data_IF_316177798289
#
_entry.id   IF_316177798289
#
_cell.length_a   1.000
_cell.length_b   1.000
_cell.length_c   1.000
_cell.angle_alpha   90.00
_cell.angle_beta   90.00
_cell.angle_gamma   90.00
#
_symmetry.space_group_name_H-M   'P 1'
#
loop_
_entity.id
_entity.type
_entity.pdbx_description
1 polymer ?
#
# COMPACT_ATOMS: atom_id res chain seq x y z
N UNK A 1 -0.25 -5.37 -10.81
CA UNK A 1 -0.35 -6.73 -10.73
C UNK A 1 -1.92 -6.48 -12.16
N UNK A 2 -1.93 -7.48 -12.65
CA UNK A 2 -2.80 -7.86 -13.77
C UNK A 2 -4.16 -9.50 -13.46
N UNK A 3 -4.95 -9.00 -14.16
CA UNK A 3 -5.98 -10.35 -13.64
C UNK A 3 -6.08 -10.58 -12.33
N UNK A 4 -6.60 -11.69 -12.41
CA UNK A 4 -7.33 -12.27 -10.91
C UNK A 4 -5.52 -12.83 -9.94
N UNK A 5 -5.69 -12.14 -8.36
CA UNK A 5 -4.83 -12.64 -7.69
C UNK A 5 -5.44 -13.55 -6.56
N UNK A 6 -4.36 -14.69 -6.69
CA UNK A 6 -4.51 -16.00 -5.92
C UNK A 6 -3.33 -15.63 -4.54
N UNK A 7 -3.54 -16.55 -3.62
CA UNK A 7 -2.87 -16.78 -2.64
C UNK A 7 -1.50 -17.09 -3.26
N UNK A 8 -1.61 -17.75 -3.83
CA UNK A 8 -0.05 -18.33 -4.52
C UNK A 8 0.90 -16.90 -5.27
N UNK A 9 -0.07 -16.20 -5.60
CA UNK A 9 0.56 -14.70 -6.19
C UNK A 9 0.61 -13.83 -4.96
N UNK A 10 -0.51 -13.86 -4.28
CA UNK A 10 -0.45 -12.79 -3.27
C UNK A 10 1.09 -12.87 -2.04
N UNK A 11 1.07 -13.92 -1.77
CA UNK A 11 1.45 -14.16 -0.27
C UNK A 11 3.03 -14.40 -0.55
N UNK A 12 3.66 -14.46 -2.13
CA UNK A 12 5.49 -14.48 -2.09
C UNK A 12 5.13 -12.57 -2.21
N UNK A 13 4.42 -12.40 -2.89
CA UNK A 13 4.53 -10.34 -3.23
C UNK A 13 4.43 -9.83 -1.90
N UNK A 14 3.86 -10.42 -1.17
CA UNK A 14 3.78 -9.61 0.33
C UNK A 14 5.47 -9.98 1.14
N UNK A 15 5.83 -11.38 1.05
CA UNK A 15 6.63 -11.37 1.45
C UNK A 15 8.52 -11.12 0.59
N UNK A 16 8.37 -10.56 -0.50
CA UNK A 16 9.15 -9.85 -0.78
C UNK A 16 9.16 -8.54 -0.51
N UNK A 17 8.42 -8.08 -0.55
CA UNK A 17 7.78 -6.91 0.27
C UNK A 17 8.27 -6.40 1.40
N UNK A 18 7.96 -7.55 2.45
CA UNK A 18 8.14 -7.06 3.45
C UNK A 18 9.69 -7.46 3.64
N UNK A 19 10.58 -8.61 3.46
CA UNK A 19 11.89 -8.54 3.07
C UNK A 19 12.79 -7.32 2.69
N UNK A 20 12.31 -6.73 1.78
CA UNK A 20 12.42 -5.38 1.07
C UNK A 20 13.09 -4.24 2.26
N UNK A 21 11.69 -4.35 2.86
CA UNK A 21 11.97 -3.10 3.61
C UNK A 21 12.52 -3.74 4.78
N UNK A 22 12.65 -4.28 5.25
CA UNK A 22 14.15 -4.61 6.27
C UNK A 22 14.97 -4.43 6.01
N UNK A 23 15.37 -4.51 4.82
CA UNK A 23 16.87 -3.55 4.53
C UNK A 23 16.81 -1.91 3.95
N UNK A 24 15.45 -1.37 3.62
CA UNK A 24 15.08 -0.04 3.60
C UNK A 24 13.97 0.74 4.01
N UNK A 25 14.27 0.55 5.77
CA UNK A 25 13.04 1.29 6.65
C UNK A 25 12.34 2.60 5.60
N UNK A 26 12.93 3.15 5.06
CA UNK A 26 12.04 4.11 4.19
C UNK A 26 11.22 4.24 2.74
N UNK A 27 11.53 2.59 2.66
CA UNK A 27 11.11 2.33 1.48
C UNK A 27 9.49 2.76 0.88
N UNK A 28 8.80 3.29 -0.09
CA UNK A 28 7.37 3.35 -0.76
C UNK A 28 7.26 2.85 -1.57
N UNK A 29 6.30 1.64 -1.40
CA UNK A 29 6.03 0.93 -2.13
C UNK A 29 4.62 1.44 -3.06
N UNK A 30 4.79 1.01 -3.77
CA UNK A 30 3.92 1.78 -5.36
C UNK A 30 3.53 0.29 -5.87
N UNK A 31 2.23 0.06 -5.75
CA UNK A 31 1.10 -0.93 -5.93
C UNK A 31 0.12 -0.56 -7.13
N UNK A 32 0.51 -0.89 -7.91
CA UNK A 32 -0.32 -0.69 -9.24
C UNK A 32 -1.66 -1.86 -9.34
N UNK A 33 -2.73 -1.44 -9.39
CA UNK A 33 -4.12 -2.36 -9.69
C UNK A 33 -4.80 -2.13 -10.38
N UNK A 34 -4.20 -0.95 -11.53
CA UNK A 34 -5.15 -1.16 -12.83
C UNK A 34 -5.54 -1.91 -13.55
N UNK A 35 -4.77 -3.01 -13.38
CA UNK A 35 -5.11 -4.17 -14.40
C UNK A 35 -5.63 -5.48 -13.53
N UNK A 36 -5.86 -4.93 -12.38
CA UNK A 36 -6.17 -6.08 -11.03
C UNK A 36 -8.38 -6.14 -11.49
N UNK A 37 -8.65 -6.98 -11.53
CA UNK A 37 -10.01 -7.44 -12.04
C UNK A 37 -10.63 -7.99 -10.51
N UNK A 38 -9.80 -8.75 -9.91
CA UNK A 38 -10.43 -9.67 -8.74
C UNK A 38 -9.22 -10.01 -7.72
N UNK A 39 -9.28 -10.00 -6.63
CA UNK A 39 -8.46 -10.73 -5.08
C UNK A 39 -9.07 -11.87 -4.69
N UNK A 40 -9.02 -12.86 -4.80
CA UNK A 40 -9.60 -14.06 -4.37
C UNK A 40 -9.96 -13.96 -2.95
N UNK A 41 -11.05 -13.85 -2.17
CA UNK A 41 -11.55 -14.50 -0.86
C UNK A 41 -10.28 -15.25 0.05
N UNK A 42 -9.70 -16.00 -0.31
CA UNK A 42 -8.64 -16.82 0.38
C UNK A 42 -7.67 -15.85 0.22
N UNK A 43 -7.12 -14.88 -0.63
CA UNK A 43 -6.11 -13.82 -0.68
C UNK A 43 -6.08 -13.29 0.63
N UNK A 44 -7.26 -12.55 0.12
CA UNK A 44 -7.64 -11.37 0.77
C UNK A 44 -8.06 -12.19 2.55
N UNK A 45 -8.15 -13.36 3.13
CA UNK A 45 -8.28 -13.51 4.50
C UNK A 45 -7.18 -13.55 4.47
N UNK A 46 -5.86 -14.13 4.24
CA UNK A 46 -4.72 -14.34 4.31
C UNK A 46 -4.14 -12.56 4.31
N UNK A 47 -4.25 -11.76 3.46
CA UNK A 47 -3.75 -10.70 4.10
C UNK A 47 -4.36 -10.39 5.66
N UNK A 48 -5.62 -10.01 5.76
CA UNK A 48 -5.78 -10.05 6.88
C UNK A 48 -5.25 -10.64 8.01
N UNK A 49 -5.04 -11.70 8.23
CA UNK A 49 -4.42 -12.91 9.24
C UNK A 49 -2.90 -12.67 9.27
N UNK A 50 -2.40 -11.66 8.07
CA UNK A 50 -1.08 -10.98 8.78
C UNK A 50 -0.53 -10.17 9.66
N UNK A 51 -0.54 -10.45 10.76
CA UNK A 51 -0.34 -9.19 11.98
C UNK A 51 0.86 -8.55 11.86
N UNK A 52 2.20 -9.20 11.07
CA UNK A 52 3.37 -8.65 11.39
C UNK A 52 3.41 -8.17 9.99
N UNK A 53 3.04 -6.41 9.94
CA UNK A 53 3.58 -5.50 8.86
C UNK A 53 5.01 -5.10 9.64
N UNK A 54 5.63 -5.06 8.48
CA UNK A 54 7.22 -4.87 9.06
C UNK A 54 7.04 -3.38 9.70
N UNK A 55 8.48 -2.83 9.33
CA UNK A 55 9.16 -1.31 9.79
C UNK A 55 8.01 -0.82 8.74
N UNK A 56 7.64 0.85 9.44
CA UNK A 56 6.54 1.65 9.20
C UNK A 56 7.30 2.03 7.55
N UNK A 57 6.13 1.98 6.42
CA UNK A 57 6.56 2.42 4.94
C UNK A 57 5.42 2.71 4.19
N UNK A 58 5.82 4.10 3.56
CA UNK A 58 4.81 4.18 2.70
C UNK A 58 3.75 3.63 1.47
N UNK A 59 2.90 3.68 1.19
CA UNK A 59 1.53 2.77 0.16
C UNK A 59 1.32 3.72 -1.07
N UNK A 60 1.56 3.77 -2.07
CA UNK A 60 0.64 4.05 -3.11
C UNK A 60 0.27 3.46 -3.63
N UNK A 61 -0.80 3.41 -3.72
CA UNK A 61 -2.06 2.39 -4.89
C UNK A 61 -2.17 3.15 -6.29
N UNK A 62 -1.86 2.39 -7.07
CA UNK A 62 -2.26 3.32 -8.56
C UNK A 62 -3.63 2.33 -9.10
N UNK A 63 -4.37 2.91 -9.47
CA UNK A 63 -5.43 2.73 -10.84
C UNK A 63 -7.23 2.90 -9.83
N UNK A 64 -7.61 1.99 -10.22
CA UNK A 64 -9.09 1.96 -10.18
C UNK A 64 -9.77 3.29 -10.39
N UNK A 65 -11.30 3.02 -10.13
CA UNK A 65 -12.12 4.41 -10.28
C UNK A 65 -12.39 5.72 -9.52
N UNK A 66 -12.60 6.72 -9.49
CA UNK A 66 -12.22 8.01 -8.63
C UNK A 66 -13.34 7.54 -7.73
N UNK A 67 -14.22 6.95 -7.52
CA UNK A 67 -15.12 6.67 -6.29
C UNK A 67 -15.07 5.50 -5.50
N UNK A 68 -13.82 4.80 -6.15
CA UNK A 68 -13.40 3.72 -4.92
C UNK A 68 -11.74 4.42 -4.37
N UNK A 69 -11.25 4.92 -5.02
CA UNK A 69 -9.71 5.80 -4.60
C UNK A 69 -10.41 7.19 -2.97
N UNK A 70 -11.50 7.12 -3.36
CA UNK A 70 -11.88 8.56 -2.84
C UNK A 70 -12.89 7.96 -1.09
N UNK A 71 -13.11 6.67 -1.01
CA UNK A 71 -13.87 5.67 -0.18
C UNK A 71 -12.44 5.11 0.78
N UNK A 72 -11.62 4.92 -0.59
CA UNK A 72 -10.49 4.32 0.42
C UNK A 72 -9.84 5.45 1.31
N UNK A 73 -9.32 6.34 0.35
CA UNK A 73 -9.09 7.44 1.23
C UNK A 73 -9.80 8.12 2.47
N UNK A 74 -10.81 8.29 2.45
CA UNK A 74 -11.52 8.12 3.83
C UNK A 74 -11.80 7.36 4.78
N UNK A 75 -11.84 5.92 4.69
CA UNK A 75 -11.58 4.67 5.38
C UNK A 75 -10.38 4.74 5.45
N UNK A 76 -9.24 5.17 4.89
CA UNK A 76 -7.64 4.58 5.54
C UNK A 76 -7.30 6.14 6.12
N UNK A 77 -7.76 7.25 6.43
CA UNK A 77 -8.15 8.29 7.19
C UNK A 77 -8.61 8.29 8.20
N UNK A 78 -9.99 7.53 8.62
CA UNK A 78 -10.57 6.76 9.59
C UNK A 78 -9.93 6.02 10.29
N UNK A 79 -9.18 5.06 9.84
CA UNK A 79 -8.32 3.87 10.35
C UNK A 79 -6.96 4.72 11.53
N UNK A 80 -6.69 6.15 10.51
CA UNK A 80 -5.54 6.47 11.33
C UNK A 80 -5.84 7.20 12.00
N UNK A 81 -6.96 7.89 12.40
CA UNK A 81 -7.97 8.44 13.21
C UNK A 81 -8.56 7.85 14.42
N UNK A 82 -8.76 6.70 14.60
CA UNK A 82 -9.00 5.55 15.08
C UNK A 82 -7.91 5.07 15.87
N UNK A 83 -6.67 5.04 15.59
CA UNK A 83 -5.60 3.72 15.71
C UNK A 83 -4.31 4.91 14.86
N UNK A 84 -3.66 5.62 15.94
CA UNK A 84 -2.54 6.48 15.19
C UNK A 84 -1.46 6.16 15.12
N UNK A 85 -1.19 4.82 15.47
CA UNK A 85 0.09 3.64 15.50
C UNK A 85 0.01 3.26 14.18
N UNK A 86 -1.51 3.48 13.39
CA UNK A 86 -1.44 2.26 11.87
C UNK A 86 -0.41 3.03 11.21
N UNK A 87 0.45 2.10 10.51
CA UNK A 87 1.78 2.15 9.97
C UNK A 87 2.49 2.71 9.06
N UNK A 88 1.64 2.83 8.53
CA UNK A 88 1.69 3.51 7.04
C UNK A 88 1.10 4.65 6.26
N UNK A 89 1.45 5.72 5.79
CA UNK A 89 1.19 6.22 5.15
C UNK A 89 0.73 5.73 3.93
N UNK A 90 -0.89 6.07 3.69
CA UNK A 90 -1.28 5.61 2.14
C UNK A 90 -1.84 6.70 1.60
N UNK A 91 -1.79 6.66 -0.20
CA UNK A 91 -2.33 7.12 -1.01
C UNK A 91 -3.23 6.96 -1.70
N UNK A 92 -4.26 7.28 -2.46
CA UNK A 92 -4.59 6.58 -3.52
C UNK A 92 -4.30 7.58 -5.00
N UNK A 93 -3.91 7.13 -6.16
CA UNK A 93 -3.65 8.09 -7.24
C UNK A 93 -4.11 7.23 -8.63
N UNK A 94 -4.43 8.45 -9.44
CA UNK A 94 -4.79 7.69 -10.95
C UNK A 94 -3.98 6.75 -11.88
N UNK A 95 -2.86 7.45 -11.35
CA UNK A 95 -1.25 7.44 -12.48
C UNK A 95 -0.17 7.40 -11.95
N UNK A 96 0.89 6.76 -12.80
CA UNK A 96 2.49 6.72 -11.90
C UNK A 96 2.88 8.06 -11.73
N UNK A 97 1.98 9.35 -12.92
CA UNK A 97 2.74 10.86 -12.79
C UNK A 97 2.29 10.98 -11.30
N UNK A 98 1.16 10.77 -10.55
CA UNK A 98 0.57 11.40 -9.66
C UNK A 98 1.48 10.33 -8.21
N UNK A 99 1.71 9.50 -8.62
CA UNK A 99 2.68 8.79 -7.82
C UNK A 99 3.71 9.06 -7.51
N UNK A 100 4.30 9.60 -8.54
CA UNK A 100 5.69 9.92 -8.33
C UNK A 100 5.43 11.58 -7.80
N UNK A 101 4.73 12.71 -7.87
CA UNK A 101 4.38 13.72 -6.88
C UNK A 101 3.72 13.58 -5.79
N UNK A 102 3.86 12.19 -5.30
CA UNK A 102 3.37 12.15 -3.71
C UNK A 102 4.42 11.67 -3.22
N UNK A 103 5.73 11.46 -3.63
CA UNK A 103 6.91 10.87 -2.86
C UNK A 103 7.33 11.67 -1.59
N UNK A 104 7.41 12.62 -2.05
CA UNK A 104 8.20 14.09 -1.27
C UNK A 104 7.60 14.14 -0.19
N UNK A 105 5.74 14.28 -0.19
CA UNK A 105 5.61 14.04 1.38
C UNK A 105 4.94 12.74 2.25
N UNK A 106 5.26 11.31 1.28
CA UNK A 106 5.32 10.26 1.70
C UNK A 106 6.14 10.44 2.53
N UNK A 107 7.53 10.80 2.10
CA UNK A 107 8.96 10.52 2.66
C UNK A 107 9.00 11.81 4.29
N UNK A 108 8.63 12.66 4.18
CA UNK A 108 8.64 13.33 5.41
C UNK A 108 7.73 12.98 6.08
N UNK A 109 6.70 12.16 5.70
CA UNK A 109 5.26 11.62 6.66
C UNK A 109 6.21 10.02 7.55
N UNK A 110 7.19 9.66 6.92
CA UNK A 110 8.10 9.09 7.28
C UNK A 110 9.10 9.00 8.13
N UNK A 111 9.21 10.37 8.61
CA UNK A 111 10.37 10.39 9.21
C UNK A 111 11.70 10.88 7.84
N UNK A 112 11.53 10.19 6.85
CA UNK A 112 12.42 10.50 6.00
C UNK A 112 12.99 11.66 5.67
N UNK A 113 14.34 12.59 6.27
CA UNK A 113 14.71 13.55 5.62
C UNK A 113 15.30 13.56 4.41
N UNK A 114 15.60 14.36 3.33
CA UNK A 114 16.67 14.03 2.29
C UNK A 114 17.96 14.80 2.98
N UNK A 115 18.82 13.71 3.12
CA UNK A 115 20.33 14.21 3.02
C UNK A 115 20.58 14.80 1.37
#
# INVERSE_FOLDING_TARGET
>A
MRGTVDVAEAMPLLAAQLAAGGTWPHAIVLCDVSGLEWISMAARRKFAETRNVGPPRAIVVIGANAMLRNLADLLFRAVQALRPTHPSPTRFVRNLAEARAAIPELRRMLGAHSD
#
